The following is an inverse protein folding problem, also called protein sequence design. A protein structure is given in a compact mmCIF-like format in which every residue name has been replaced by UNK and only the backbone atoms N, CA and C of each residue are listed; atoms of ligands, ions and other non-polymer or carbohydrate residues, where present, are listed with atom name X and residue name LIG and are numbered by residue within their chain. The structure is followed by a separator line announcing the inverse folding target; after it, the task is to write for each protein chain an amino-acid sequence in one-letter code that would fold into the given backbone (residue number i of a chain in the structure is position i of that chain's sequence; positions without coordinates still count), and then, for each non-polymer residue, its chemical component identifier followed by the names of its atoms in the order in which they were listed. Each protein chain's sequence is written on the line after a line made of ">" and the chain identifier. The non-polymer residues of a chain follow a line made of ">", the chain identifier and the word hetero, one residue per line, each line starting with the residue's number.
data_IF_101496336150
#
_entry.id   IF_101496336150
#
_cell.length_a   1.000
_cell.length_b   1.000
_cell.length_c   1.000
_cell.angle_alpha   90.00
_cell.angle_beta   90.00
_cell.angle_gamma   90.00
#
_symmetry.space_group_name_H-M   'P 1'
#
loop_
_entity.id
_entity.type
_entity.pdbx_description
1 polymer ?
#
# COMPACT_ATOMS: atom_id res chain seq x y z
N UNK A 1 2.03 11.22 -39.36
CA UNK A 1 2.46 11.73 -37.70
C UNK A 1 3.50 11.58 -37.20
N UNK A 2 4.62 11.51 -37.00
CA UNK A 2 5.92 11.47 -36.37
C UNK A 2 5.44 11.13 -34.52
N UNK A 3 5.16 9.63 -34.57
CA UNK A 3 5.53 9.30 -32.86
C UNK A 3 6.29 10.19 -31.73
N UNK A 4 5.58 10.75 -31.09
CA UNK A 4 6.64 10.94 -29.89
C UNK A 4 7.83 9.77 -29.52
N UNK A 5 8.84 10.40 -29.58
CA UNK A 5 10.55 10.32 -29.20
C UNK A 5 10.17 8.89 -27.65
N UNK A 6 10.80 7.93 -27.77
CA UNK A 6 10.82 7.36 -26.22
C UNK A 6 11.98 8.16 -25.55
N UNK A 7 13.17 8.82 -26.03
CA UNK A 7 14.00 9.78 -25.31
C UNK A 7 12.61 10.87 -25.07
N UNK A 8 12.30 11.44 -25.28
CA UNK A 8 11.69 12.37 -25.00
C UNK A 8 10.56 12.54 -23.74
N UNK A 9 9.58 11.08 -24.31
CA UNK A 9 8.60 10.65 -23.02
C UNK A 9 9.39 10.74 -22.12
N UNK A 10 10.47 9.85 -21.96
CA UNK A 10 11.29 9.57 -20.61
C UNK A 10 11.63 10.52 -19.80
N UNK A 11 12.26 11.54 -20.93
CA UNK A 11 12.34 13.50 -19.91
C UNK A 11 11.08 13.86 -19.76
N UNK A 12 9.49 13.56 -19.88
CA UNK A 12 8.96 14.26 -19.54
C UNK A 12 8.08 13.80 -18.46
N UNK A 13 8.33 12.60 -18.49
CA UNK A 13 8.10 11.29 -16.88
C UNK A 13 8.73 11.58 -15.66
N UNK A 14 10.45 11.98 -16.03
CA UNK A 14 11.38 11.79 -14.82
C UNK A 14 11.27 13.02 -14.84
N UNK A 15 10.70 14.27 -15.38
CA UNK A 15 10.52 15.44 -15.01
C UNK A 15 9.39 15.38 -14.05
N UNK A 16 8.26 15.19 -14.41
CA UNK A 16 6.90 15.37 -13.27
C UNK A 16 6.75 14.26 -12.71
N UNK A 17 7.73 12.99 -12.58
CA UNK A 17 7.98 12.21 -11.15
C UNK A 17 9.06 13.31 -10.28
N UNK A 18 9.94 13.78 -10.51
CA UNK A 18 10.91 14.78 -9.86
C UNK A 18 10.10 15.69 -9.13
N UNK A 19 9.33 16.66 -9.84
CA UNK A 19 8.72 17.65 -10.09
C UNK A 19 7.68 17.54 -8.57
N UNK A 20 7.01 16.22 -9.10
CA UNK A 20 5.82 16.19 -7.95
C UNK A 20 6.90 15.47 -6.40
N UNK A 21 7.81 14.24 -6.53
CA UNK A 21 8.44 14.16 -5.22
C UNK A 21 9.16 15.42 -4.86
N UNK A 22 9.58 16.44 -4.89
CA UNK A 22 10.22 17.56 -4.56
C UNK A 22 9.32 18.58 -3.89
N UNK A 23 7.63 18.43 -4.49
CA UNK A 23 6.58 18.91 -3.98
C UNK A 23 6.13 18.02 -2.18
N UNK A 24 6.15 16.91 -2.54
CA UNK A 24 5.61 16.39 -1.42
C UNK A 24 6.79 16.81 0.07
N UNK A 25 7.63 16.28 -0.75
CA UNK A 25 9.28 16.29 0.43
C UNK A 25 8.94 17.50 1.09
N UNK A 26 9.20 18.38 0.27
CA UNK A 26 9.06 20.23 1.25
C UNK A 26 7.97 20.61 1.53
N UNK A 27 6.83 20.30 1.06
CA UNK A 27 5.59 20.90 2.04
C UNK A 27 5.06 19.60 2.81
N UNK A 28 5.28 18.24 2.74
CA UNK A 28 4.26 17.33 3.63
C UNK A 28 4.95 16.35 4.28
N UNK A 29 5.75 15.81 3.91
CA UNK A 29 6.47 14.80 4.55
C UNK A 29 7.12 15.17 5.81
N UNK A 30 7.31 16.40 6.23
CA UNK A 30 8.33 16.61 7.69
C UNK A 30 6.70 16.74 8.01
N UNK A 31 5.29 17.77 8.10
CA UNK A 31 4.26 17.58 8.84
C UNK A 31 3.64 16.21 8.77
N UNK A 32 3.37 14.97 8.31
CA UNK A 32 2.89 13.52 8.24
C UNK A 32 4.11 12.76 9.33
N UNK A 33 5.67 12.95 9.33
CA UNK A 33 6.32 12.64 10.38
C UNK A 33 5.53 13.30 11.80
N UNK A 34 5.21 14.38 11.61
CA UNK A 34 5.16 14.72 13.04
C UNK A 34 3.89 14.31 13.49
N UNK A 35 2.60 14.53 12.28
CA UNK A 35 1.56 14.31 12.51
C UNK A 35 1.57 12.68 13.05
N UNK A 36 2.34 11.90 12.98
CA UNK A 36 2.21 10.69 13.51
C UNK A 36 3.28 10.68 14.95
N UNK A 37 4.18 11.11 15.22
CA UNK A 37 4.69 11.53 16.43
C UNK A 37 3.59 11.78 17.35
N UNK A 38 3.11 13.08 17.12
CA UNK A 38 1.96 13.40 17.74
C UNK A 38 0.45 12.70 18.60
N UNK A 39 0.37 11.43 17.10
CA UNK A 39 -0.78 10.29 17.57
C UNK A 39 0.25 8.98 17.90
N UNK A 40 1.37 8.97 18.24
CA UNK A 40 2.18 8.03 19.05
C UNK A 40 2.12 8.55 20.17
N UNK A 41 2.38 9.95 20.66
CA UNK A 41 2.30 10.74 21.71
C UNK A 41 3.91 10.52 22.39
N UNK A 42 5.12 10.58 21.24
CA UNK A 42 6.01 10.99 21.04
C UNK A 42 6.90 11.96 22.14
N UNK A 43 7.86 12.40 22.08
CA UNK A 43 8.62 13.17 22.40
C UNK A 43 8.18 14.78 21.79
N UNK A 44 7.64 15.73 22.01
CA UNK A 44 7.44 17.20 21.40
C UNK A 44 8.91 18.09 21.12
N UNK A 45 9.79 17.31 22.20
CA UNK A 45 11.13 18.17 22.01
C UNK A 45 11.63 19.67 22.96
N UNK A 46 10.30 19.38 23.25
CA UNK A 46 10.49 21.05 24.71
C UNK A 46 10.10 20.35 25.91
N UNK A 47 10.79 19.11 26.19
CA UNK A 47 10.81 18.65 27.92
C UNK A 47 12.39 19.06 27.87
N UNK A 48 12.12 19.15 29.30
CA UNK A 48 13.32 19.67 29.98
C UNK A 48 13.79 18.50 31.66
N UNK A 49 15.19 18.00 31.07
CA UNK A 49 15.44 17.03 31.92
C UNK A 49 15.46 17.51 33.77
N UNK A 50 14.74 16.42 34.05
CA UNK A 50 14.57 16.46 35.71
C UNK A 50 13.65 16.94 36.68
N UNK A 51 12.49 17.34 34.96
CA UNK A 51 11.45 17.85 35.22
C UNK A 51 10.35 16.60 34.74
N UNK A 52 8.64 16.71 34.77
CA UNK A 52 7.83 16.05 34.57
C UNK A 52 8.14 16.14 32.75
N UNK A 53 7.76 14.87 31.83
CA UNK A 53 7.98 14.60 30.83
C UNK A 53 6.35 14.07 30.25
N UNK A 54 5.28 14.55 30.48
CA UNK A 54 4.19 14.05 30.45
C UNK A 54 3.91 14.28 29.68
N UNK A 55 3.18 13.80 28.12
CA UNK A 55 2.51 14.06 26.68
C UNK A 55 1.51 13.57 27.27
N UNK A 56 0.37 14.74 26.84
CA UNK A 56 -1.06 14.34 26.24
C UNK A 56 -1.13 13.82 24.94
N UNK A 57 -2.34 13.01 24.74
CA UNK A 57 -2.79 12.18 23.80
C UNK A 57 -3.62 12.93 22.90
N UNK A 58 -3.83 14.19 22.55
CA UNK A 58 -5.39 14.78 22.24
C UNK A 58 -5.77 14.63 21.01
N UNK A 59 -4.08 14.06 19.98
CA UNK A 59 -4.69 13.90 18.34
C UNK A 59 -5.19 12.37 18.29
N UNK A 60 -4.39 11.41 19.07
CA UNK A 60 -5.23 10.03 19.00
C UNK A 60 -6.50 9.63 19.66
N UNK A 61 -6.64 10.58 21.10
CA UNK A 61 -7.88 10.48 21.27
C UNK A 61 -9.15 10.72 20.34
N UNK A 62 -8.41 11.97 20.22
CA UNK A 62 -9.80 12.76 18.81
C UNK A 62 -9.98 11.81 17.26
N UNK A 63 -9.10 11.07 17.12
CA UNK A 63 -8.97 10.42 15.73
C UNK A 63 -10.34 9.51 16.28
N UNK A 64 -9.66 8.85 17.33
CA UNK A 64 -10.08 7.23 17.71
C UNK A 64 -11.61 7.86 17.97
N UNK A 65 -12.04 9.09 18.26
CA UNK A 65 -13.18 9.06 19.15
C UNK A 65 -14.11 9.32 17.69
N UNK A 66 -13.26 10.13 16.65
CA UNK A 66 -14.33 9.75 14.94
C UNK A 66 -14.49 9.03 14.90
N UNK A 67 -13.27 7.98 14.31
CA UNK A 67 -13.22 6.91 13.72
C UNK A 67 -14.22 5.32 13.65
N UNK A 68 -14.84 5.48 14.76
CA UNK A 68 -16.11 4.34 15.19
C UNK A 68 -17.49 4.93 14.53
N UNK A 69 -17.44 6.35 14.81
CA UNK A 69 -18.53 7.18 14.52
C UNK A 69 -19.12 6.79 12.67
N UNK A 70 -17.59 6.85 12.22
CA UNK A 70 -17.17 7.61 10.46
C UNK A 70 -17.71 5.85 9.96
N UNK A 71 -17.03 5.02 10.68
CA UNK A 71 -17.20 3.65 10.29
C UNK A 71 -18.53 3.45 10.10
N UNK A 72 -19.15 3.56 11.87
CA UNK A 72 -20.49 3.07 11.54
C UNK A 72 -22.00 3.70 10.89
N UNK A 73 -21.39 4.91 9.92
CA UNK A 73 -22.27 5.12 8.55
C UNK A 73 -21.68 4.41 7.72
N UNK A 74 -20.74 3.74 7.12
CA UNK A 74 -20.73 2.82 5.75
C UNK A 74 -20.67 1.15 6.55
N UNK A 75 -20.68 0.94 7.56
CA UNK A 75 -21.06 -0.57 7.95
C UNK A 75 -22.43 -0.81 8.63
N UNK A 76 -22.77 0.01 8.90
CA UNK A 76 -24.14 -0.27 9.97
C UNK A 76 -24.96 -1.36 8.96
N UNK A 77 -25.14 -1.30 7.90
CA UNK A 77 -25.56 -2.50 6.67
C UNK A 77 -24.85 -3.15 5.94
N UNK A 78 -24.77 -4.33 5.66
CA UNK A 78 -24.13 -5.20 5.01
C UNK A 78 -23.73 -4.57 3.27
N UNK A 79 -24.22 -3.13 2.69
CA UNK A 79 -24.14 -2.69 1.76
C UNK A 79 -23.55 -1.10 2.26
N UNK A 80 -22.29 -0.93 1.65
CA UNK A 80 -21.56 0.35 1.40
C UNK A 80 -21.70 1.39 -0.11
N UNK A 81 -22.39 0.34 -1.01
CA UNK A 81 -23.12 1.32 -2.13
C UNK A 81 -24.48 0.69 -2.39
N UNK A 82 -25.07 1.90 -3.02
CA UNK A 82 -25.96 1.34 -3.83
C UNK A 82 -26.39 2.13 -4.72
N UNK A 83 -26.80 1.33 -5.86
CA UNK A 83 -26.78 1.97 -7.38
C UNK A 83 -28.07 1.94 -7.52
N UNK A 84 -28.54 3.42 -7.86
CA UNK A 84 -29.95 4.08 -8.58
C UNK A 84 -30.29 3.56 -9.63
N UNK A 85 -31.73 3.26 -9.79
CA UNK A 85 -32.18 3.33 -11.17
C UNK A 85 -32.26 4.24 -11.85
N UNK A 86 -32.00 5.09 -13.23
CA UNK A 86 -32.54 5.58 -14.28
C UNK A 86 -33.38 5.68 -14.43
N UNK A 87 -34.07 4.54 -15.31
CA UNK A 87 -35.08 3.87 -16.55
C UNK A 87 -35.57 3.34 -15.06
N UNK A 88 -37.64 2.91 -15.81
CA UNK A 88 -37.99 1.70 -14.63
C UNK A 88 -37.45 0.43 -15.61
N UNK A 89 -36.56 0.12 -16.44
CA UNK A 89 -35.86 -0.62 -16.64
C UNK A 89 -35.23 -0.93 -16.00
N UNK A 90 -34.05 0.05 -15.61
CA UNK A 90 -32.85 -0.69 -14.89
C UNK A 90 -32.79 -0.94 -13.66
N UNK A 91 -34.11 -1.37 -13.31
CA UNK A 91 -34.05 -1.42 -11.51
C UNK A 91 -33.42 -3.10 -11.08
N UNK A 92 -33.94 -3.45 -12.15
CA UNK A 92 -32.95 -4.96 -11.84
C UNK A 92 -31.82 -5.25 -11.96
N UNK A 93 -30.81 -4.53 -12.64
CA UNK A 93 -30.14 -4.22 -13.52
C UNK A 93 -29.04 -3.43 -12.05
N UNK A 94 -29.34 -2.26 -11.61
CA UNK A 94 -29.23 -1.62 -10.44
C UNK A 94 -29.26 -2.31 -9.03
N UNK A 95 -30.21 -3.17 -8.96
CA UNK A 95 -30.09 -4.02 -7.81
C UNK A 95 -28.86 -5.04 -8.03
N UNK A 96 -28.20 -5.81 -9.44
CA UNK A 96 -27.72 -6.90 -9.24
C UNK A 96 -26.10 -5.89 -9.10
N UNK A 97 -26.39 -4.97 -9.94
CA UNK A 97 -24.48 -4.35 -9.54
C UNK A 97 -24.95 -3.83 -8.24
N UNK A 98 -25.42 -3.56 -7.57
CA UNK A 98 -25.38 -3.23 -5.95
C UNK A 98 -24.62 -4.19 -5.14
N UNK A 99 -25.37 -5.19 -5.30
CA UNK A 99 -24.90 -6.59 -4.72
C UNK A 99 -23.83 -7.34 -5.17
N UNK A 100 -23.20 -7.03 -6.53
CA UNK A 100 -22.23 -7.58 -6.68
C UNK A 100 -21.06 -6.77 -6.09
N UNK A 101 -21.10 -5.02 -6.65
CA UNK A 101 -20.26 -4.03 -5.99
C UNK A 101 -20.03 -4.43 -4.92
N UNK A 102 -20.84 -4.62 -3.82
CA UNK A 102 -20.63 -4.84 -2.42
C UNK A 102 -19.93 -6.47 -2.18
N UNK A 103 -20.78 -6.94 -2.67
CA UNK A 103 -19.70 -8.67 -2.55
C UNK A 103 -18.17 -8.24 -2.91
N UNK A 104 -17.87 -7.99 -4.02
CA UNK A 104 -16.61 -7.72 -4.17
C UNK A 104 -15.74 -6.59 -2.82
N UNK A 105 -16.33 -5.97 -2.55
CA UNK A 105 -15.95 -4.93 -1.34
C UNK A 105 -15.74 -5.88 -0.08
N UNK A 106 -16.87 -6.94 0.28
CA UNK A 106 -16.77 -7.52 1.65
C UNK A 106 -16.02 -8.43 1.50
N UNK A 107 -16.45 -9.72 0.31
CA UNK A 107 -15.63 -10.78 0.11
C UNK A 107 -14.03 -11.13 -0.84
N UNK A 108 -14.14 -10.14 -1.55
CA UNK A 108 -13.35 -10.34 -2.21
C UNK A 108 -11.70 -9.09 -2.03
N UNK A 109 -12.03 -8.27 -1.31
CA UNK A 109 -11.68 -7.31 -0.54
C UNK A 109 -12.16 -7.59 1.20
N UNK A 110 -11.01 -6.83 2.08
CA UNK A 110 -11.51 -6.79 3.33
C UNK A 110 -12.03 -5.56 3.59
N UNK A 111 -12.85 -5.30 2.57
CA UNK A 111 -13.41 -3.85 2.70
C UNK A 111 -13.59 -2.98 3.90
N UNK A 112 -13.63 -3.58 5.78
CA UNK A 112 -13.87 -2.56 6.56
C UNK A 112 -12.66 -2.23 7.03
N UNK A 113 -11.51 -3.54 6.61
CA UNK A 113 -9.93 -2.62 6.69
C UNK A 113 -9.19 -1.57 5.79
N UNK A 114 -10.24 -1.73 4.68
CA UNK A 114 -9.28 -0.54 4.12
C UNK A 114 -10.32 0.66 3.96
N UNK A 115 -11.29 0.49 4.48
CA UNK A 115 -12.04 2.01 4.84
C UNK A 115 -11.51 2.66 6.24
N UNK A 116 -11.23 1.76 6.97
CA UNK A 116 -10.85 1.61 8.36
C UNK A 116 -9.20 2.90 7.96
N UNK A 117 -8.41 2.16 7.42
CA UNK A 117 -6.91 2.73 7.04
C UNK A 117 -7.36 4.05 6.25
N UNK A 118 -8.22 3.99 4.96
CA UNK A 118 -8.29 4.89 4.18
C UNK A 118 -8.82 6.01 5.33
N UNK A 119 -9.95 6.20 5.91
CA UNK A 119 -10.14 7.21 6.84
C UNK A 119 -9.19 7.99 8.12
N UNK A 120 -8.39 6.80 8.17
CA UNK A 120 -7.55 7.33 9.41
C UNK A 120 -6.15 7.53 8.59
N UNK A 121 -5.79 7.50 7.46
CA UNK A 121 -5.14 8.17 6.68
C UNK A 121 -5.12 9.70 6.48
N UNK A 122 -6.37 9.73 6.15
CA UNK A 122 -6.78 11.06 5.62
C UNK A 122 -7.02 11.83 7.13
N UNK A 123 -8.01 11.32 8.15
CA UNK A 123 -7.81 12.57 9.30
C UNK A 123 -6.02 12.82 9.97
N UNK A 124 -5.95 11.63 9.90
CA UNK A 124 -4.17 11.81 10.33
C UNK A 124 -3.60 12.84 9.19
N UNK A 125 -3.07 12.48 8.35
CA UNK A 125 -2.47 12.62 7.06
C UNK A 125 -2.80 13.92 5.97
N UNK A 126 -3.82 14.71 6.01
CA UNK A 126 -5.00 15.56 5.28
C UNK A 126 -5.40 14.19 4.05
N UNK A 127 -4.76 13.31 3.84
CA UNK A 127 -5.20 12.66 2.48
C UNK A 127 -5.21 10.80 2.38
N UNK A 128 -6.12 10.56 2.58
CA UNK A 128 -6.21 8.60 2.23
C UNK A 128 -6.55 8.67 1.19
N UNK A 129 -5.60 7.68 0.59
CA UNK A 129 -5.59 7.33 -0.72
C UNK A 129 -6.04 5.41 -0.79
N UNK A 130 -6.52 5.41 -1.91
CA UNK A 130 -6.93 3.71 -2.58
C UNK A 130 -6.73 4.03 -3.90
N UNK A 131 -6.17 3.12 -4.26
CA UNK A 131 -5.88 2.52 -5.88
C UNK A 131 -7.10 1.49 -5.81
N UNK A 132 -7.58 1.00 -6.89
CA UNK A 132 -8.53 -0.10 -7.81
C UNK A 132 -7.79 -0.27 -8.85
N UNK A 133 -7.41 -2.14 -8.98
CA UNK A 133 -7.08 -2.29 -10.19
C UNK A 133 -7.73 -3.67 -10.37
N UNK A 134 -7.80 -4.34 -11.42
CA UNK A 134 -8.17 -5.82 -11.63
C UNK A 134 -6.87 -6.77 -11.66
N UNK A 135 -6.64 -7.58 -10.90
CA UNK A 135 -5.40 -8.72 -10.74
C UNK A 135 -5.68 -10.06 -11.01
N UNK A 136 -4.89 -10.23 -12.58
CA UNK A 136 -4.75 -11.05 -12.96
C UNK A 136 -3.79 -12.03 -12.41
N UNK A 137 -4.34 -13.70 -11.34
CA UNK A 137 -3.31 -14.74 -11.59
C UNK A 137 -3.86 -15.86 -12.25
N UNK A 138 -2.63 -16.43 -12.59
CA UNK A 138 -2.26 -17.83 -12.84
C UNK A 138 -1.94 -18.68 -11.96
N UNK A 139 -3.17 -19.68 -11.61
CA UNK A 139 -3.02 -20.65 -10.58
C UNK A 139 -2.64 -22.08 -10.87
N UNK A 140 -1.51 -22.32 -11.40
CA UNK A 140 -1.38 -23.73 -11.91
C UNK A 140 -1.19 -24.77 -11.23
N UNK A 141 -2.06 -25.93 -11.34
CA UNK A 141 -2.32 -27.10 -10.76
C UNK A 141 -2.01 -28.25 -11.20
N UNK A 142 -1.48 -29.15 -10.84
CA UNK A 142 -0.76 -31.05 -11.96
C UNK A 142 -2.05 -31.77 -11.08
N UNK A 143 -3.07 -31.87 -11.94
CA UNK A 143 -3.92 -32.58 -12.19
C UNK A 143 -3.23 -34.25 -12.90
N UNK A 144 -3.48 -35.44 -12.59
CA UNK A 144 -3.41 -36.85 -12.39
C UNK A 144 -4.87 -37.31 -13.09
N UNK A 145 -4.70 -37.94 -15.15
CA UNK A 145 -5.69 -38.50 -15.76
C UNK A 145 -5.30 -39.73 -15.61
N UNK A 146 -6.01 -40.67 -15.84
CA UNK A 146 -5.99 -42.26 -15.59
C UNK A 146 -6.27 -42.80 -16.67
N UNK A 147 -6.29 -43.58 -17.08
CA UNK A 147 -6.75 -44.57 -18.36
C UNK A 147 -7.67 -43.82 -19.17
N UNK A 148 -6.96 -42.71 -19.73
CA UNK A 148 -7.78 -42.06 -20.88
C UNK A 148 -7.51 -42.98 -22.77
N UNK A 149 -8.28 -43.13 -23.19
CA UNK A 149 -7.92 -43.48 -24.62
C UNK A 149 -7.56 -42.50 -25.50
N UNK A 150 -6.98 -42.79 -27.01
CA UNK A 150 -6.01 -41.86 -27.22
C UNK A 150 -6.69 -40.57 -27.75
N UNK A 151 -8.18 -40.40 -28.06
CA UNK A 151 -9.04 -39.57 -28.62
C UNK A 151 -9.40 -38.80 -27.22
N UNK A 152 -9.56 -38.84 -26.13
CA UNK A 152 -9.76 -38.37 -24.38
C UNK A 152 -8.85 -37.50 -24.58
N UNK A 153 -7.58 -38.44 -24.50
CA UNK A 153 -5.98 -37.68 -24.37
C UNK A 153 -5.63 -36.52 -25.65
N UNK A 154 -6.06 -36.91 -26.68
CA UNK A 154 -5.88 -35.62 -27.64
C UNK A 154 -6.91 -34.51 -27.43
N UNK A 155 -8.13 -34.62 -27.43
CA UNK A 155 -9.16 -33.94 -26.63
C UNK A 155 -8.55 -32.91 -25.49
N UNK A 156 -8.14 -33.60 -24.61
CA UNK A 156 -7.39 -32.84 -23.40
C UNK A 156 -6.72 -32.07 -23.65
N UNK A 157 -5.21 -32.35 -24.57
CA UNK A 157 -4.35 -31.46 -24.92
C UNK A 157 -4.40 -30.62 -25.95
N UNK A 158 -5.73 -30.33 -26.55
CA UNK A 158 -6.47 -29.61 -27.46
C UNK A 158 -6.75 -28.28 -27.05
N UNK A 159 -7.10 -28.07 -25.51
CA UNK A 159 -6.79 -27.52 -24.22
C UNK A 159 -6.11 -26.42 -24.46
N UNK A 160 -5.86 -25.36 -24.58
CA UNK A 160 -4.73 -24.66 -24.56
C UNK A 160 -4.38 -24.22 -22.96
N UNK A 161 -5.18 -24.32 -21.66
CA UNK A 161 -4.96 -24.42 -20.73
C UNK A 161 -3.90 -25.67 -19.60
N UNK A 162 -3.92 -26.94 -20.78
CA UNK A 162 -3.48 -27.80 -20.20
C UNK A 162 -1.91 -28.33 -21.05
N UNK A 163 -0.96 -28.55 -20.31
CA UNK A 163 -0.46 -28.81 -20.64
C UNK A 163 1.11 -29.76 -20.10
N UNK A 164 1.03 -30.36 -20.79
CA UNK A 164 1.60 -32.28 -20.64
C UNK A 164 3.09 -31.88 -19.78
N UNK A 165 3.33 -32.52 -18.91
CA UNK A 165 4.15 -32.25 -17.80
C UNK A 165 4.87 -33.97 -18.06
N UNK A 166 4.21 -35.29 -18.15
CA UNK A 166 4.71 -36.25 -18.59
C UNK A 166 3.49 -37.55 -18.91
N UNK A 167 3.86 -38.75 -19.64
CA UNK A 167 3.34 -39.71 -19.16
C UNK A 167 3.39 -40.31 -17.91
N UNK A 168 2.88 -41.26 -17.55
CA UNK A 168 3.01 -41.31 -16.19
C UNK A 168 3.18 -43.48 -16.58
N UNK A 169 1.99 -43.87 -17.78
CA UNK A 169 2.00 -44.61 -18.09
C UNK A 169 0.99 -45.66 -19.48
N UNK A 170 1.96 -45.82 -20.17
CA UNK A 170 0.77 -46.42 -21.37
C UNK A 170 0.70 -47.87 -21.08
N UNK A 171 -0.68 -48.55 -20.97
CA UNK A 171 -0.88 -49.41 -21.05
C UNK A 171 -1.74 -49.92 -22.29
N UNK A 172 -1.54 -50.76 -23.25
CA UNK A 172 -2.35 -51.83 -23.87
C UNK A 172 -3.81 -52.53 -23.62
N UNK A 173 -4.58 -51.84 -23.76
CA UNK A 173 -5.98 -52.50 -23.28
C UNK A 173 -6.74 -53.96 -24.12
N UNK A 174 -6.67 -53.75 -25.50
CA UNK A 174 -6.97 -54.64 -26.11
C UNK A 174 -5.62 -55.37 -27.67
N UNK A 175 -5.69 -56.56 -27.58
CA UNK A 175 -4.17 -57.19 -28.74
C UNK A 175 -4.96 -57.51 -29.84
N UNK A 176 -4.34 -56.95 -31.15
CA UNK A 176 -4.89 -58.30 -32.26
C UNK A 176 -3.70 -59.09 -32.59
N UNK A 177 -4.00 -59.99 -33.03
CA UNK A 177 -3.04 -61.38 -33.09
C UNK A 177 -3.27 -61.09 -34.73
N UNK A 178 -2.25 -61.00 -35.40
CA UNK A 178 -2.16 -60.65 -36.71
C UNK A 178 -1.69 -61.85 -37.28
N UNK A 179 -3.01 -62.22 -37.99
CA UNK A 179 -2.77 -63.60 -38.85
C UNK A 179 -1.59 -64.46 -39.71
N UNK A 180 -0.46 -63.19 -40.12
CA UNK A 180 0.16 -63.59 -41.03
C UNK A 180 1.84 -63.97 -40.39
N UNK A 181 1.77 -62.62 -39.02
CA UNK A 181 2.98 -63.29 -38.30
C UNK A 181 3.28 -63.87 -36.74
N UNK A 182 1.65 -64.08 -36.32
CA UNK A 182 1.08 -64.41 -35.34
C UNK A 182 1.92 -63.39 -34.10
N UNK A 183 2.24 -61.88 -34.14
CA UNK A 183 2.79 -60.91 -33.57
C UNK A 183 1.33 -60.25 -32.64
N UNK A 184 1.71 -60.45 -31.35
CA UNK A 184 -0.06 -59.44 -31.08
C UNK A 184 0.55 -58.02 -30.82
N UNK A 185 -0.48 -57.41 -31.69
CA UNK A 185 -0.09 -55.61 -31.94
C UNK A 185 -1.45 -54.50 -30.79
N UNK A 186 -0.59 -53.96 -29.88
CA UNK A 186 -1.92 -53.63 -29.60
C UNK A 186 -3.03 -52.80 -30.61
N UNK A 187 -4.07 -52.81 -30.15
CA UNK A 187 -5.27 -51.99 -31.09
C UNK A 187 -5.49 -50.60 -30.06
N UNK A 188 -5.30 -50.59 -28.97
CA UNK A 188 -6.23 -49.78 -27.96
C UNK A 188 -5.53 -49.44 -26.74
N UNK A 189 -4.64 -48.25 -26.47
CA UNK A 189 -3.98 -48.26 -25.42
C UNK A 189 -4.72 -47.12 -24.63
N UNK A 190 -4.72 -47.11 -22.86
CA UNK A 190 -4.63 -46.48 -22.15
C UNK A 190 -3.25 -46.24 -21.29
N UNK A 191 -4.00 -44.25 -21.47
CA UNK A 191 -2.64 -43.91 -20.85
C UNK A 191 -3.45 -43.08 -19.92
N UNK A 192 -2.51 -43.19 -18.82
CA UNK A 192 -2.24 -42.12 -17.37
C UNK A 192 -1.16 -40.91 -17.56
N UNK A 193 -1.53 -39.88 -17.49
CA UNK A 193 -0.75 -38.38 -17.54
C UNK A 193 -0.76 -37.44 -16.74
N UNK A 194 0.13 -36.86 -16.43
CA UNK A 194 -0.18 -35.73 -16.10
C UNK A 194 0.01 -34.40 -16.50
N UNK A 195 -0.93 -33.34 -16.46
CA UNK A 195 -1.31 -32.40 -16.73
C UNK A 195 -1.12 -31.11 -15.70
N UNK A 196 -0.33 -30.27 -16.52
CA UNK A 196 0.04 -29.04 -15.54
C UNK A 196 -1.20 -27.86 -16.03
N UNK A 197 -2.29 -28.07 -15.39
CA UNK A 197 -3.28 -26.95 -16.03
C UNK A 197 -3.22 -25.44 -14.85
N UNK A 198 -3.54 -24.44 -16.44
CA UNK A 198 -3.45 -23.07 -15.57
C UNK A 198 -5.09 -22.49 -15.59
N UNK A 199 -5.41 -22.04 -14.99
CA UNK A 199 -6.73 -21.63 -14.82
C UNK A 199 -5.80 -19.98 -14.48
N UNK A 200 -6.73 -19.05 -15.17
CA UNK A 200 -6.85 -17.76 -15.08
C UNK A 200 -8.01 -17.30 -14.43
N UNK A 201 -7.83 -17.06 -12.99
CA UNK A 201 -8.75 -16.23 -12.00
C UNK A 201 -8.41 -14.57 -11.98
N UNK A 202 -9.39 -13.72 -12.58
CA UNK A 202 -9.03 -12.24 -12.32
C UNK A 202 -10.19 -12.31 -10.74
N UNK A 203 -9.67 -11.20 -10.17
CA UNK A 203 -10.53 -10.40 -9.28
C UNK A 203 -10.01 -8.54 -9.23
N UNK A 204 -11.29 -8.12 -8.51
CA UNK A 204 -10.79 -6.79 -8.67
C UNK A 204 -10.71 -6.33 -7.47
N UNK A 205 -9.50 -5.91 -7.08
CA UNK A 205 -8.46 -5.18 -5.63
C UNK A 205 -8.47 -3.94 -5.47
N UNK A 206 -8.74 -3.95 -4.41
CA UNK A 206 -8.84 -2.07 -3.55
C UNK A 206 -8.03 -1.96 -2.73
N UNK A 207 -7.03 -1.62 -2.77
CA UNK A 207 -5.74 -1.63 -2.49
C UNK A 207 -5.64 0.03 -1.60
N UNK A 208 -5.37 0.08 -0.12
CA UNK A 208 -4.90 1.67 0.11
C UNK A 208 -2.99 1.88 0.11
N UNK A 209 -2.89 3.05 -0.03
CA UNK A 209 -1.59 3.22 -0.66
C UNK A 209 -1.06 4.80 0.47
N UNK A 210 -0.06 3.97 0.72
CA UNK A 210 0.42 5.10 1.83
C UNK A 210 0.62 6.33 1.31
N UNK A 211 0.57 7.74 2.05
CA UNK A 211 0.43 9.00 1.41
C UNK A 211 1.93 9.17 0.55
N UNK A 212 2.95 8.77 1.32
CA UNK A 212 4.46 9.07 0.78
C UNK A 212 4.43 8.50 -0.42
N UNK A 213 3.53 7.59 -1.02
CA UNK A 213 3.83 6.75 -2.02
C UNK A 213 2.73 6.95 -3.22
N UNK A 214 1.97 7.98 -2.81
CA UNK A 214 0.84 8.53 -3.93
C UNK A 214 1.75 9.93 -4.48
N UNK A 215 1.70 10.18 -5.84
CA UNK A 215 2.17 11.35 -6.21
C UNK A 215 1.39 11.83 -6.95
N UNK A 216 1.18 13.39 -7.01
CA UNK A 216 0.26 14.23 -7.76
C UNK A 216 0.60 15.75 -8.18
N UNK A 217 0.29 15.97 -9.05
CA UNK A 217 0.97 17.49 -9.74
C UNK A 217 -0.05 18.40 -8.49
N UNK A 218 1.42 19.23 -8.83
CA UNK A 218 1.40 20.13 -7.43
C UNK A 218 -0.44 21.12 -7.59
N UNK A 219 -0.52 21.51 -9.06
CA UNK A 219 -1.66 21.73 -9.57
C UNK A 219 -3.35 21.43 -9.46
N UNK A 220 -2.96 20.28 -8.84
CA UNK A 220 -4.41 19.60 -8.88
C UNK A 220 -5.36 20.03 -7.81
N UNK A 221 -6.61 20.14 -8.31
CA UNK A 221 -7.83 20.48 -8.29
C UNK A 221 -8.31 19.10 -7.10
N UNK A 222 -8.50 18.59 -8.45
CA UNK A 222 -9.42 16.95 -8.62
C UNK A 222 -8.45 16.13 -9.37
N UNK A 223 -8.80 14.68 -9.30
CA UNK A 223 -8.28 13.09 -9.97
C UNK A 223 -8.53 13.62 -11.10
N UNK A 224 -9.55 14.15 -11.35
CA UNK A 224 -9.89 14.05 -13.06
C UNK A 224 -9.31 14.90 -14.09
N UNK A 225 -9.00 15.89 -12.96
CA UNK A 225 -8.52 17.40 -13.80
C UNK A 225 -6.59 17.50 -14.02
N UNK A 226 -6.29 16.03 -13.08
CA UNK A 226 -4.77 15.92 -13.01
C UNK A 226 -4.07 15.70 -14.07
N UNK A 227 -3.09 16.77 -14.18
CA UNK A 227 -2.21 15.76 -15.49
C UNK A 227 -1.13 14.92 -15.37
N UNK A 228 -0.88 14.79 -14.18
CA UNK A 228 -0.18 13.47 -13.79
C UNK A 228 -0.58 12.89 -12.26
N UNK A 229 -0.90 11.86 -12.37
CA UNK A 229 -0.73 10.82 -10.94
C UNK A 229 0.14 9.67 -11.05
N UNK A 230 0.78 9.48 -10.12
CA UNK A 230 1.31 7.77 -10.11
C UNK A 230 1.62 7.38 -8.46
N UNK A 231 2.07 5.99 -8.30
CA UNK A 231 2.24 5.41 -7.69
C UNK A 231 3.37 4.70 -7.89
N UNK A 232 4.19 5.10 -6.46
CA UNK A 232 5.62 5.14 -5.95
C UNK A 232 5.46 3.55 -5.05
N UNK A 233 6.32 2.43 -5.29
CA UNK A 233 6.48 1.80 -4.69
C UNK A 233 7.35 1.03 -5.33
N UNK A 234 8.12 0.04 -3.94
CA UNK A 234 8.99 -1.22 -4.53
C UNK A 234 8.28 -2.44 -4.74
N UNK A 235 8.95 -3.11 -5.63
CA UNK A 235 8.52 -4.81 -6.29
C UNK A 235 9.81 -5.05 -6.22
N UNK A 236 9.94 -6.75 -5.59
CA UNK A 236 10.78 -7.86 -5.99
C UNK A 236 10.81 -7.73 -7.50
N UNK A 237 12.62 -8.16 -8.28
CA UNK A 237 13.14 -8.26 -9.50
C UNK A 237 11.67 -9.42 -10.34
N UNK A 238 11.49 -10.39 -9.24
CA UNK A 238 10.98 -11.62 -8.96
C UNK A 238 9.44 -11.51 -9.74
N UNK A 239 8.79 -10.59 -8.62
CA UNK A 239 7.42 -10.43 -8.77
C UNK A 239 7.11 -9.03 -9.97
N UNK A 240 8.01 -8.30 -10.74
CA UNK A 240 8.20 -7.58 -11.94
C UNK A 240 8.52 -8.74 -13.50
N UNK A 241 9.38 -9.69 -13.32
CA UNK A 241 9.37 -10.87 -14.32
C UNK A 241 7.99 -11.51 -13.96
N UNK A 242 7.47 -11.86 -13.21
CA UNK A 242 6.21 -13.00 -12.89
C UNK A 242 4.89 -11.69 -13.79
N UNK A 243 5.13 -10.43 -13.83
CA UNK A 243 4.67 -9.54 -14.56
C UNK A 243 4.69 -9.45 -15.98
N UNK A 244 5.68 -9.98 -16.36
CA UNK A 244 5.95 -10.16 -17.82
C UNK A 244 7.15 -9.70 -18.12
N UNK A 245 7.57 -8.63 -17.43
CA UNK A 245 8.76 -7.56 -18.33
C UNK A 245 9.99 -8.26 -18.10
N UNK A 246 10.77 -7.84 -19.10
CA UNK A 246 12.38 -7.87 -19.25
C UNK A 246 13.12 -8.26 -17.96
N UNK A 247 13.47 -9.59 -17.66
CA UNK A 247 14.02 -9.57 -16.77
C UNK A 247 15.65 -8.80 -16.81
N UNK A 248 16.42 -8.64 -17.67
CA UNK A 248 17.71 -7.86 -18.57
C UNK A 248 17.39 -6.55 -17.94
N UNK A 249 16.35 -6.08 -17.95
CA UNK A 249 16.20 -4.36 -17.83
C UNK A 249 15.53 -4.49 -16.49
N UNK A 250 15.19 -5.50 -15.70
CA UNK A 250 15.08 -4.88 -14.47
C UNK A 250 16.18 -5.31 -13.42
N UNK A 251 16.83 -6.18 -13.63
CA UNK A 251 18.01 -6.68 -13.05
C UNK A 251 18.87 -5.28 -12.92
N UNK A 252 18.87 -4.58 -13.92
CA UNK A 252 20.28 -3.19 -14.44
C UNK A 252 19.66 -2.08 -13.18
N UNK A 253 18.36 -2.19 -12.59
CA UNK A 253 17.60 -1.38 -11.77
C UNK A 253 17.69 -2.30 -10.02
N UNK A 254 17.84 -3.14 -10.10
CA UNK A 254 18.26 -4.05 -8.62
C UNK A 254 19.09 -3.36 -7.91
N UNK A 255 18.32 -3.39 -6.45
CA UNK A 255 18.76 -2.26 -5.71
C UNK A 255 18.30 -1.02 -5.38
N UNK A 256 17.97 -0.73 -6.49
CA UNK A 256 17.36 0.90 -6.17
C UNK A 256 15.95 0.70 -5.18
N UNK A 257 15.31 -0.31 -4.81
CA UNK A 257 14.48 0.12 -4.07
C UNK A 257 14.65 0.54 -2.20
N UNK A 258 16.23 -0.17 -2.11
CA UNK A 258 16.45 0.33 -0.36
C UNK A 258 16.45 2.18 -0.45
N UNK A 259 16.42 3.17 -1.65
CA UNK A 259 16.50 4.28 -2.00
C UNK A 259 15.34 5.14 -1.37
N UNK A 260 14.02 4.07 -1.43
CA UNK A 260 12.90 4.08 -0.65
C UNK A 260 13.02 3.73 0.70
N UNK A 261 13.86 3.05 1.02
CA UNK A 261 13.96 2.76 2.87
C UNK A 261 14.79 3.96 3.25
N UNK A 262 15.19 4.77 2.32
CA UNK A 262 16.09 5.88 3.30
C UNK A 262 14.89 7.43 3.16
N UNK A 263 13.50 6.64 2.86
CA UNK A 263 12.82 8.05 2.85
C UNK A 263 12.44 8.29 4.26
N UNK A 264 12.53 9.47 5.24
CA UNK A 264 12.53 9.44 6.41
C UNK A 264 10.95 8.85 6.65
N UNK A 265 9.78 9.24 6.60
CA UNK A 265 8.65 9.07 6.31
C UNK A 265 8.21 7.77 6.67
N UNK A 266 8.69 7.01 5.50
CA UNK A 266 8.62 6.13 5.61
C UNK A 266 9.39 4.80 6.76
N UNK A 267 10.43 5.39 6.85
CA UNK A 267 11.26 4.87 7.96
C UNK A 267 10.74 5.01 8.95
N UNK A 268 10.12 6.32 9.64
CA UNK A 268 9.14 6.61 10.61
C UNK A 268 8.23 5.65 10.62
N UNK A 269 7.39 5.27 9.84
CA UNK A 269 5.95 4.54 9.32
C UNK A 269 6.34 3.16 9.61
N UNK A 270 7.25 2.68 10.28
CA UNK A 270 7.95 1.23 9.89
C UNK A 270 9.19 0.64 11.07
N UNK A 271 9.48 1.83 11.83
CA UNK A 271 10.36 1.53 12.80
C UNK A 271 10.99 0.70 13.36
N UNK A 272 11.29 -0.34 12.29
CA UNK A 272 12.27 -1.33 12.11
C UNK A 272 13.38 -1.58 10.81
N UNK A 273 13.42 -0.73 9.88
CA UNK A 273 13.78 -0.95 8.16
C UNK A 273 15.31 -1.39 8.03
N UNK A 274 16.18 -0.83 9.87
CA UNK A 274 17.10 -1.56 9.63
C UNK A 274 17.66 -2.67 9.57
N UNK A 275 16.90 -3.40 10.08
CA UNK A 275 16.96 -5.30 10.18
C UNK A 275 17.40 -5.87 8.69
N UNK A 276 16.25 -5.27 8.02
CA UNK A 276 16.45 -6.03 6.54
C UNK A 276 17.63 -5.57 5.66
N UNK A 277 18.15 -5.03 5.59
CA UNK A 277 19.47 -4.68 4.69
C UNK A 277 19.88 -5.78 4.67
N UNK A 278 20.20 -7.31 4.99
CA UNK A 278 20.52 -8.31 4.87
C UNK A 278 19.77 -9.87 4.30
N UNK A 279 18.89 -9.30 3.53
CA UNK A 279 18.72 -10.35 3.04
C UNK A 279 18.25 -10.02 1.22
N UNK A 280 18.69 -8.83 0.77
CA UNK A 280 18.58 -8.92 -0.49
C UNK A 280 20.22 -9.33 -1.35
N UNK A 281 20.94 -8.99 -0.22
CA UNK A 281 22.26 -9.17 -0.72
C UNK A 281 22.55 -10.97 -1.23
N UNK A 282 21.97 -11.86 -0.66
CA UNK A 282 21.73 -13.05 -0.45
C UNK A 282 20.97 -13.54 -2.33
N UNK A 283 19.96 -13.12 -2.71
CA UNK A 283 19.51 -13.44 -3.79
C UNK A 283 19.02 -12.42 -4.39
N UNK A 284 19.95 -12.32 -5.94
CA UNK A 284 19.31 -11.30 -6.87
C UNK A 284 17.67 -11.13 -7.03
N UNK A 285 17.21 -12.11 -6.84
CA UNK A 285 15.67 -12.04 -7.15
C UNK A 285 14.66 -11.30 -6.70
N UNK A 286 14.93 -11.33 -5.32
CA UNK A 286 14.71 -10.49 -4.04
C UNK A 286 15.22 -9.37 -3.76
N UNK A 287 15.83 -8.65 -4.96
CA UNK A 287 16.69 -7.77 -5.08
C UNK A 287 15.47 -6.62 -5.34
N UNK A 288 14.98 -5.07 -4.51
CA UNK A 288 14.36 -4.49 -4.68
C UNK A 288 14.05 -3.57 -5.48
N UNK A 289 13.43 -3.33 -6.57
CA UNK A 289 13.11 -1.90 -7.64
C UNK A 289 12.26 -1.33 -7.42
N UNK A 290 12.67 0.41 -7.12
CA UNK A 290 11.63 1.02 -7.20
C UNK A 290 10.95 1.31 -8.89
N UNK A 291 9.72 0.90 -8.50
CA UNK A 291 7.93 1.30 -9.22
C UNK A 291 7.58 2.24 -9.09
N UNK A 292 7.66 3.05 -10.60
CA UNK A 292 6.13 4.21 -10.73
C UNK A 292 5.50 3.28 -11.45
N UNK A 293 3.87 3.70 -11.35
CA UNK A 293 2.76 3.72 -12.09
C UNK A 293 2.04 4.71 -12.56
N UNK A 294 2.97 5.35 -13.18
CA UNK A 294 1.91 6.76 -14.07
C UNK A 294 0.98 6.67 -14.76
N UNK A 295 -0.22 7.66 -14.60
CA UNK A 295 -1.25 8.09 -15.37
C UNK A 295 -1.00 9.24 -15.66
N UNK A 296 -0.75 9.88 -16.58
CA UNK A 296 -0.52 11.09 -17.25
C UNK A 296 -1.03 11.76 -18.43
N UNK A 297 -1.29 12.88 -19.10
CA UNK A 297 -2.24 13.22 -20.49
C UNK A 297 -1.12 14.08 -21.19
N UNK A 298 -0.54 12.98 -21.83
CA UNK A 298 0.23 13.07 -23.08
C UNK A 298 0.00 13.18 -24.44
N UNK A 299 0.26 13.98 -25.53
CA UNK A 299 0.06 13.75 -26.95
C UNK A 299 1.31 12.53 -27.59
N UNK A 300 0.88 11.28 -27.50
CA UNK A 300 2.01 10.72 -27.97
C UNK A 300 2.08 10.55 -29.56
N UNK A 301 0.95 10.63 -29.93
CA UNK A 301 0.88 10.83 -31.82
C UNK A 301 0.72 12.06 -32.33
N UNK A 302 1.14 12.91 -31.59
CA UNK A 302 1.86 14.16 -32.06
C UNK A 302 0.69 14.94 -33.03
N UNK A 303 -0.96 14.95 -32.36
CA UNK A 303 -1.82 15.52 -33.37
C UNK A 303 -2.33 16.63 -32.20
N UNK A 304 -1.81 16.94 -30.97
CA UNK A 304 -1.93 18.16 -30.63
C UNK A 304 -3.02 18.15 -29.33
N UNK A 305 -3.62 16.66 -29.80
CA UNK A 305 -4.38 16.47 -28.30
C UNK A 305 -3.76 15.34 -27.11
N UNK A 306 -3.43 15.70 -25.57
CA UNK A 306 -2.95 14.91 -24.73
C UNK A 306 -4.18 13.79 -24.65
N UNK A 307 -3.31 12.83 -24.66
CA UNK A 307 -4.20 11.59 -24.12
C UNK A 307 -3.71 11.00 -22.80
N UNK A 308 -4.88 10.17 -22.13
CA UNK A 308 -4.56 9.78 -20.28
C UNK A 308 -3.86 8.33 -21.10
N UNK A 309 -2.38 8.29 -20.61
CA UNK A 309 -1.59 6.87 -21.19
C UNK A 309 -1.09 6.49 -19.40
N UNK A 310 -0.91 4.81 -19.04
CA UNK A 310 -0.40 4.59 -18.36
C UNK A 310 1.04 4.33 -18.89
N UNK A 311 1.97 4.54 -17.85
CA UNK A 311 3.31 4.57 -18.50
C UNK A 311 3.62 4.19 -17.05
N UNK A 312 4.40 3.02 -17.13
CA UNK A 312 5.44 1.73 -16.05
C UNK A 312 6.90 2.53 -16.19
N UNK A 313 7.57 3.36 -15.39
CA UNK A 313 9.25 3.13 -15.13
C UNK A 313 9.43 2.84 -13.96
N UNK A 314 10.98 2.40 -14.07
CA UNK A 314 11.48 1.98 -13.49
C UNK A 314 12.94 2.82 -12.46
N UNK A 315 13.59 2.46 -11.63
CA UNK A 315 14.60 3.11 -11.39
C UNK A 315 14.12 4.41 -10.68
N UNK A 316 15.28 4.78 -9.73
CA UNK A 316 15.40 6.01 -9.46
C UNK A 316 15.12 7.26 -9.94
N UNK A 317 13.96 7.93 -9.40
CA UNK A 317 13.17 8.84 -9.97
C UNK A 317 12.43 8.50 -11.77
N UNK A 318 12.47 7.17 -11.99
CA UNK A 318 11.65 6.55 -13.33
C UNK A 318 12.65 6.73 -14.40
N UNK A 319 13.72 6.05 -14.24
CA UNK A 319 14.58 6.54 -15.51
C UNK A 319 14.50 5.64 -16.87
N UNK A 320 14.01 4.53 -16.36
CA UNK A 320 13.55 3.69 -18.04
C UNK A 320 12.25 3.34 -17.79
N UNK A 321 11.37 3.41 -18.89
CA UNK A 321 9.93 3.42 -19.26
C UNK A 321 10.04 1.49 -19.74
N UNK A 322 9.37 1.05 -18.71
CA UNK A 322 9.37 -0.48 -19.34
C UNK A 322 7.67 -0.47 -20.02
N UNK A 323 6.69 0.03 -19.84
CA UNK A 323 5.42 -0.44 -20.67
C UNK A 323 4.76 1.32 -20.97
N UNK A 324 4.53 1.55 -21.85
CA UNK A 324 3.24 2.74 -22.29
C UNK A 324 2.29 1.97 -22.97
N UNK A 325 1.46 2.21 -22.46
CA UNK A 325 -0.42 1.67 -22.77
C UNK A 325 -1.24 3.28 -22.57
N UNK A 326 -2.24 3.01 -23.82
CA UNK A 326 -3.48 4.37 -23.58
C UNK A 326 -4.58 3.40 -22.54
N UNK A 327 -5.02 4.65 -21.30
CA UNK A 327 -5.59 4.60 -20.49
C UNK A 327 -6.81 5.60 -20.72
N UNK A 328 -7.91 4.50 -19.74
CA UNK A 328 -9.34 5.62 -19.72
C UNK A 328 -9.52 6.24 -18.62
N UNK A 329 -9.22 5.85 -17.55
CA UNK A 329 -9.56 6.41 -16.02
C UNK A 329 -8.25 6.08 -15.14
N UNK A 330 -8.09 7.28 -14.28
CA UNK A 330 -7.15 7.18 -12.90
C UNK A 330 -7.65 6.21 -12.30
N UNK A 331 -7.33 5.14 -11.76
CA UNK A 331 -7.54 3.88 -10.47
C UNK A 331 -7.75 4.61 -9.52
N UNK A 332 -7.55 5.50 -8.68
CA UNK A 332 -7.39 6.14 -7.46
C UNK A 332 -8.45 6.76 -7.15
N UNK A 333 -8.58 6.68 -5.79
CA UNK A 333 -9.65 7.41 -5.34
C UNK A 333 -8.86 7.86 -4.12
N UNK A 334 -9.62 9.39 -3.44
CA UNK A 334 -8.29 9.84 -2.16
C UNK A 334 -10.09 10.70 -1.77
N UNK A 335 -9.44 11.19 -0.29
CA UNK A 335 -10.29 11.84 0.96
C UNK A 335 -9.74 12.46 1.33
N UNK A 336 -9.72 13.72 1.45
CA UNK A 336 -9.57 14.53 2.29
C UNK A 336 -10.76 15.12 3.38
N UNK A 337 -10.73 15.25 4.97
CA UNK A 337 -11.61 15.44 5.76
C UNK A 337 -12.23 16.79 6.24
N UNK A 338 -11.13 18.18 5.81
CA UNK A 338 -11.34 18.83 5.97
C UNK A 338 -10.81 19.60 4.29
N UNK A 339 -12.26 19.96 3.60
CA UNK A 339 -11.78 20.57 2.33
C UNK A 339 -11.77 21.98 2.70
N UNK A 340 -10.16 22.03 2.09
CA UNK A 340 -9.95 23.44 1.30
C UNK A 340 -10.48 23.96 -0.18
N UNK A 341 -11.13 25.24 -0.90
CA UNK A 341 -11.15 25.41 -1.77
C UNK A 341 -9.76 25.27 -2.38
N UNK A 342 -10.24 24.51 -4.02
CA UNK A 342 -9.53 25.10 -4.91
C UNK A 342 -7.89 24.14 -4.67
N UNK A 343 -8.10 22.94 -4.11
CA UNK A 343 -7.35 22.42 -3.63
C UNK A 343 -7.33 21.09 -3.58
N UNK A 344 -6.54 19.94 -4.04
CA UNK A 344 -7.02 18.54 -3.43
C UNK A 344 -6.87 17.97 -2.06
N UNK A 345 -5.29 18.37 -1.56
CA UNK A 345 -5.09 18.43 -0.16
C UNK A 345 -5.71 19.53 0.57
N UNK A 346 -6.52 18.93 1.45
CA UNK A 346 -7.02 19.80 3.05
C UNK A 346 -6.80 19.45 4.03
N UNK A 347 -7.23 19.88 5.06
CA UNK A 347 -6.61 19.47 6.11
C UNK A 347 -6.98 17.84 7.20
N UNK A 348 -5.95 17.90 8.07
CA UNK A 348 -6.43 17.27 8.88
C UNK A 348 -6.91 17.72 10.25
N UNK A 349 -7.17 16.71 10.95
CA UNK A 349 -7.62 16.18 12.64
C UNK A 349 -6.20 17.07 12.78
N UNK A 350 -5.38 16.19 12.59
CA UNK A 350 -3.87 16.55 13.43
C UNK A 350 -3.89 18.14 13.41
N UNK A 351 -4.27 18.93 12.25
CA UNK A 351 -3.96 20.52 11.62
C UNK A 351 -4.47 21.17 12.97
N UNK A 352 -5.69 20.64 13.56
CA UNK A 352 -6.97 21.15 14.46
C UNK A 352 -6.22 21.35 15.83
N UNK A 353 -5.79 19.65 15.96
CA UNK A 353 -5.52 19.57 17.46
C UNK A 353 -4.27 20.23 17.64
N UNK A 354 -3.08 20.06 17.00
CA UNK A 354 -1.71 20.51 17.07
C UNK A 354 -1.41 20.72 18.64
N UNK A 355 -1.42 21.89 18.22
CA UNK A 355 -1.11 23.39 19.35
C UNK A 355 -2.55 23.36 20.67
N UNK A 356 -3.14 22.58 20.86
CA UNK A 356 -3.63 22.19 22.19
C UNK A 356 -3.04 20.76 22.29
N UNK A 357 -3.20 19.86 21.68
CA UNK A 357 -1.85 19.12 22.48
C UNK A 357 -0.49 19.57 22.98
N UNK A 358 -0.05 20.57 22.81
CA UNK A 358 1.31 21.03 22.75
C UNK A 358 1.12 21.77 24.29
N UNK A 359 0.03 22.83 24.61
CA UNK A 359 -0.44 23.75 25.27
C UNK A 359 -0.56 22.49 26.65
N UNK A 360 -1.64 22.23 26.48
CA UNK A 360 -2.03 21.12 27.54
C UNK A 360 -0.99 19.78 27.78
N UNK A 361 -0.15 19.44 26.83
CA UNK A 361 1.16 19.03 27.53
C UNK A 361 2.10 19.42 28.76
N UNK A 362 2.12 21.03 28.28
CA UNK A 362 2.53 21.80 28.95
C UNK A 362 2.43 22.19 30.25
N UNK A 363 0.60 22.16 29.85
CA UNK A 363 0.23 22.90 31.66
C UNK A 363 0.41 22.04 32.39
N UNK A 364 -0.25 20.05 31.82
CA UNK A 364 -0.06 19.02 32.83
C UNK A 364 1.60 19.33 33.65
N UNK A 365 2.48 19.22 32.47
CA UNK A 365 3.80 19.52 33.43
C UNK A 365 4.16 20.03 33.87
N UNK A 366 4.03 21.39 33.96
CA UNK A 366 4.01 22.71 34.86
C UNK A 366 3.51 22.61 35.93
N UNK A 367 1.99 21.54 35.81
CA UNK A 367 1.18 21.24 37.15
C UNK A 367 1.91 20.00 38.13
N UNK A 368 2.14 18.87 37.38
CA UNK A 368 2.51 18.22 38.14
C UNK A 368 4.41 18.15 38.85
N UNK A 369 5.36 19.40 37.95
CA UNK A 369 6.32 19.99 38.77
C UNK A 369 6.31 20.92 40.06
N UNK A 370 4.87 21.58 39.95
CA UNK A 370 4.67 22.30 41.43
C UNK A 370 4.53 21.21 42.31
N UNK A 371 3.24 20.25 42.03
CA UNK A 371 2.77 19.34 43.16
C UNK A 371 4.21 18.63 43.83
N UNK A 372 5.24 18.12 43.00
CA UNK A 372 6.53 17.62 43.41
C UNK A 372 6.92 18.52 44.03
N UNK A 373 7.16 19.93 43.66
CA UNK A 373 8.33 20.89 44.48
C UNK A 373 7.65 21.07 45.46
N UNK A 374 5.72 21.44 45.80
CA UNK A 374 5.21 21.08 46.67
C UNK A 374 5.48 20.20 48.08
N UNK A 375 5.38 19.14 47.20
CA UNK A 375 5.56 17.78 48.36
C UNK A 375 6.59 17.04 48.49
N UNK A 376 8.18 17.82 48.23
CA UNK A 376 9.51 17.94 48.16
C UNK A 376 10.06 18.63 47.98
N UNK A 377 9.71 19.61 48.90
CA UNK A 377 10.38 21.50 49.26
C UNK A 377 11.93 20.98 49.29
N UNK A 378 12.44 21.98 48.58
CA UNK A 378 14.16 21.91 49.06
C UNK A 378 13.57 22.82 49.53
N UNK A 379 14.93 22.42 51.07
CA UNK A 379 15.21 22.33 52.26
C UNK A 379 16.74 23.17 52.31
N UNK A 380 16.80 24.69 52.32
CA UNK A 380 18.21 25.18 52.87
C UNK A 380 19.08 24.27 54.25
N UNK A 381 19.78 23.95 54.93
CA UNK A 381 20.49 23.84 56.09
C UNK A 381 21.42 24.24 56.23
N UNK A 382 22.08 24.97 56.85
CA UNK A 382 23.36 25.09 57.08
C UNK A 382 23.99 24.02 58.00
N UNK A 383 25.27 23.86 56.83
CA UNK A 383 26.26 23.05 57.46
C UNK A 383 26.76 22.84 58.89
N UNK A 384 26.36 21.74 59.54
CA UNK A 384 26.99 21.30 60.95
C UNK A 384 26.00 21.94 62.27
N UNK A 385 24.24 22.29 61.55
CA UNK A 385 23.68 23.03 62.31
C UNK A 385 21.83 22.43 62.55
N UNK A 386 22.28 21.01 61.59
CA UNK A 386 21.44 19.94 61.22
C UNK A 386 21.80 19.03 61.11
N UNK A 387 21.08 17.92 61.62
CA UNK A 387 21.75 16.31 61.24
C UNK A 387 20.96 16.10 60.05
N UNK A 388 21.99 15.93 59.28
CA UNK A 388 21.69 15.85 57.86
C UNK A 388 21.12 13.73 57.57
N UNK A 389 21.25 13.44 58.63
CA UNK A 389 20.76 11.72 58.23
C UNK A 389 19.08 11.97 58.36
N UNK A 390 18.50 12.77 59.79
CA UNK A 390 17.33 12.71 59.96
C UNK A 390 16.27 13.61 58.93
N UNK A 391 17.12 15.04 58.31
CA UNK A 391 16.50 15.67 57.26
C UNK A 391 16.45 14.45 55.92
N UNK A 392 17.24 13.30 55.33
CA UNK A 392 16.99 12.83 54.53
C UNK A 392 16.34 11.65 54.74
N UNK A 393 15.94 11.35 56.25
CA UNK A 393 15.11 10.46 56.49
C UNK A 393 13.52 10.68 56.08
N UNK A 394 12.91 9.87 55.24
CA UNK A 394 11.65 10.84 54.22
C UNK A 394 10.73 10.49 55.23
N UNK A 395 10.66 9.82 56.74
CA UNK A 395 9.79 9.46 56.85
C UNK A 395 8.29 10.77 57.59
N UNK A 396 6.97 10.35 57.16
CA UNK A 396 6.15 11.60 57.48
C UNK A 396 5.79 11.30 58.77
N UNK A 397 6.10 12.86 59.39
CA UNK A 397 6.42 12.97 60.72
C UNK A 397 7.47 13.03 61.52
N UNK A 398 8.72 12.90 60.48
CA UNK A 398 10.12 12.69 61.62
C UNK A 398 10.29 13.73 62.40
N UNK A 399 11.02 13.65 63.54
CA UNK A 399 11.67 15.02 63.91
C UNK A 399 13.14 14.96 63.98
N UNK A 400 13.31 16.34 63.15
CA UNK A 400 14.49 16.63 62.92
C UNK A 400 15.05 17.22 63.95
N UNK A 401 16.41 16.63 64.71
CA UNK A 401 17.16 17.29 65.22
C UNK A 401 18.37 18.30 65.06
N UNK A 402 18.34 19.36 65.93
CA UNK A 402 18.87 20.73 65.58
C UNK A 402 20.13 21.07 66.44
#
# INVERSE_FOLDING_TARGET
>A
MAKMDDYQLNSIVTSEIRDSLNHFDSEYSQERIRALDFYLGEPLGNEVEGRSQVISTDVADTIEQIMPNLMRVFTANDQYVRFAARTAEDVERADQITDYVNYVINHDNEGYKILNNWFKDALLFRLGVVKYYYEEKEDVTEEEYENLNEMELSALLANPDYELVGTISEQATAFMVDEMTGEEMPIDSSFSVRVKVKRKSGKIKVANIPPEEFLINRRAVDLEDAHFVAHRTSMTVSDLVAMGYDREVVERHAGTGSDLDLDEERSVRYQDLEANTGIDAADPTLAEVVYYECYMKVDHDDDGIAELRRIVAIGEGGTEIISNEPYDHIPFAVVSPILMPHRLIGRSVYDMTEDLQVIKSTLMRQYLDSVYTSTLPRIAAVEGMVNLDDLLDGTAGGIIRV
#
